data_IF_803436903537
#
_entry.id   IF_803436903537
#
_cell.length_a   1.000
_cell.length_b   1.000
_cell.length_c   1.000
_cell.angle_alpha   90.00
_cell.angle_beta   90.00
_cell.angle_gamma   90.00
#
_symmetry.space_group_name_H-M   'P 1'
#
loop_
_entity.id
_entity.type
_entity.pdbx_description
1 polymer ?
#
# COMPACT_ATOMS: atom_id res chain seq x y z
N UNK A 1 8.77 13.03 0.16
CA UNK A 1 9.78 13.30 1.24
C UNK A 1 11.67 13.45 1.40
N UNK A 2 11.80 12.63 0.28
CA UNK A 2 13.39 13.46 -0.49
C UNK A 2 13.67 14.31 -1.07
N UNK A 3 12.55 15.10 -1.37
CA UNK A 3 12.52 16.10 -2.07
C UNK A 3 13.17 16.02 -3.59
N UNK A 4 12.61 14.98 -4.06
CA UNK A 4 13.07 14.32 -5.47
C UNK A 4 12.06 14.90 -6.49
N UNK A 5 10.56 14.95 -6.37
CA UNK A 5 9.96 15.40 -6.85
C UNK A 5 8.58 15.80 -5.91
N UNK A 6 7.50 16.60 -6.91
CA UNK A 6 6.30 16.78 -6.58
C UNK A 6 5.03 16.32 -6.66
N UNK A 7 4.23 16.52 -6.42
CA UNK A 7 2.62 16.15 -6.45
C UNK A 7 2.39 16.07 -8.21
N UNK A 8 2.73 17.21 -8.72
CA UNK A 8 2.87 17.44 -10.04
C UNK A 8 4.08 17.57 -11.00
N UNK A 9 4.67 16.60 -10.65
CA UNK A 9 5.92 16.22 -11.01
C UNK A 9 5.43 14.92 -12.70
N UNK A 10 5.60 15.40 -13.44
CA UNK A 10 5.18 14.64 -15.00
C UNK A 10 5.94 13.77 -15.56
N UNK A 11 5.50 12.51 -15.47
CA UNK A 11 6.05 11.56 -16.17
C UNK A 11 5.08 11.13 -17.60
N UNK A 12 6.12 10.79 -18.51
CA UNK A 12 5.26 10.31 -20.00
C UNK A 12 5.67 8.86 -19.91
N UNK A 13 4.20 8.39 -19.29
CA UNK A 13 3.64 6.89 -19.78
C UNK A 13 3.91 6.03 -21.04
N UNK A 14 3.60 7.08 -22.18
CA UNK A 14 3.82 6.58 -23.54
C UNK A 14 2.67 5.76 -23.31
N UNK A 15 2.23 4.77 -24.05
CA UNK A 15 1.13 3.54 -23.95
C UNK A 15 1.43 2.81 -23.53
N UNK A 16 1.48 2.86 -22.08
CA UNK A 16 1.60 2.30 -21.13
C UNK A 16 2.43 0.87 -20.96
N UNK A 17 3.63 1.06 -21.93
CA UNK A 17 4.70 0.00 -21.94
C UNK A 17 6.71 1.02 -21.71
N UNK A 18 6.64 0.34 -21.14
CA UNK A 18 8.80 0.85 -20.59
C UNK A 18 9.50 0.09 -20.62
N UNK A 19 10.59 -0.05 -21.16
CA UNK A 19 11.97 -0.79 -20.97
C UNK A 19 12.08 -0.80 -20.12
N UNK A 20 12.40 -1.20 -19.46
CA UNK A 20 13.60 -1.25 -18.20
C UNK A 20 14.31 -2.69 -17.72
N UNK A 21 15.77 -2.22 -18.08
CA UNK A 21 17.17 -3.04 -18.06
C UNK A 21 16.46 -4.44 -18.90
N UNK A 22 16.48 -4.33 -20.04
CA UNK A 22 15.70 -5.74 -20.30
C UNK A 22 14.88 -6.46 -20.78
N UNK A 23 13.97 -5.94 -19.72
CA UNK A 23 12.23 -5.99 -19.49
C UNK A 23 11.50 -4.81 -19.92
N UNK A 24 10.12 -5.57 -20.04
CA UNK A 24 8.82 -4.38 -20.43
C UNK A 24 8.63 -4.35 -18.79
N UNK A 25 8.44 -3.09 -18.38
CA UNK A 25 6.86 -2.77 -17.47
C UNK A 25 5.79 -2.39 -18.50
N UNK A 26 4.62 -2.62 -17.86
CA UNK A 26 3.36 -2.32 -18.61
C UNK A 26 2.46 -2.03 -17.51
N UNK A 27 1.56 -0.78 -17.88
CA UNK A 27 0.39 -0.71 -17.27
C UNK A 27 -0.84 -1.79 -17.78
N UNK A 28 -2.09 -1.85 -16.90
CA UNK A 28 -2.80 -2.56 -17.43
C UNK A 28 -3.67 -2.28 -18.61
N UNK A 29 -3.78 -1.21 -18.79
CA UNK A 29 -4.30 -0.51 -20.40
C UNK A 29 -3.62 -0.47 -21.25
N UNK A 30 -2.09 -0.68 -21.28
CA UNK A 30 -1.47 -0.63 -22.28
C UNK A 30 -2.20 -1.51 -23.52
N UNK A 31 -2.95 -2.39 -23.46
CA UNK A 31 -3.34 -2.59 -24.93
C UNK A 31 -4.61 -1.94 -25.33
N UNK A 32 -5.01 -0.43 -24.85
CA UNK A 32 -5.68 0.37 -25.40
C UNK A 32 -5.33 1.61 -25.31
N UNK A 33 -3.42 1.58 -25.02
CA UNK A 33 -2.96 3.01 -25.33
C UNK A 33 -2.15 3.57 -24.66
N UNK A 34 -2.54 2.88 -23.32
CA UNK A 34 -1.72 3.98 -22.27
C UNK A 34 -2.58 4.75 -21.73
N UNK A 35 -1.87 5.71 -21.13
CA UNK A 35 -2.57 6.84 -20.08
C UNK A 35 -1.27 7.92 -20.81
N UNK A 36 -0.27 8.17 -21.66
CA UNK A 36 0.15 9.27 -21.29
C UNK A 36 1.30 9.84 -20.73
N UNK A 37 1.06 11.59 -20.58
CA UNK A 37 1.51 12.07 -19.41
C UNK A 37 0.77 12.00 -18.56
N UNK A 38 1.26 11.82 -17.37
CA UNK A 38 0.71 11.74 -15.62
C UNK A 38 1.67 12.57 -15.18
N UNK A 39 0.71 13.47 -13.40
CA UNK A 39 1.30 13.54 -12.54
C UNK A 39 1.59 12.61 -11.53
N UNK A 40 2.30 12.70 -10.88
CA UNK A 40 2.35 12.11 -9.09
C UNK A 40 1.06 11.20 -9.03
N UNK A 41 0.29 12.38 -8.77
CA UNK A 41 -0.76 12.33 -8.72
C UNK A 41 -1.48 11.66 -9.22
N UNK A 42 -1.87 11.59 -10.48
CA UNK A 42 -2.74 10.87 -11.51
C UNK A 42 -2.13 9.36 -11.70
N UNK A 43 -1.08 9.30 -11.81
CA UNK A 43 -0.23 8.51 -11.29
C UNK A 43 -0.45 6.86 -10.41
N UNK A 44 -0.39 7.65 -9.24
CA UNK A 44 -1.57 6.73 -8.35
C UNK A 44 -2.65 6.54 -8.28
N UNK A 45 -3.66 7.75 -8.93
CA UNK A 45 -4.97 7.26 -9.14
C UNK A 45 -5.36 5.92 -10.00
N UNK A 46 -4.60 6.30 -10.84
CA UNK A 46 -4.99 4.97 -11.72
C UNK A 46 -3.66 4.14 -11.68
N UNK A 47 -3.11 3.91 -10.79
CA UNK A 47 -2.27 3.20 -10.68
C UNK A 47 -1.21 2.37 -11.51
N UNK A 48 -0.50 3.52 -12.41
CA UNK A 48 0.45 3.18 -13.19
C UNK A 48 1.69 2.74 -12.89
N UNK A 49 2.11 1.40 -13.45
CA UNK A 49 2.64 0.63 -12.80
C UNK A 49 4.28 1.61 -13.48
N UNK A 50 4.16 1.81 -15.12
CA UNK A 50 5.27 2.63 -15.87
C UNK A 50 5.87 3.91 -14.91
N UNK A 51 4.61 4.58 -14.56
CA UNK A 51 4.93 6.15 -13.95
C UNK A 51 5.41 5.79 -12.81
N UNK A 52 5.44 4.86 -11.73
CA UNK A 52 5.73 4.93 -10.67
C UNK A 52 7.64 4.22 -10.80
N UNK A 53 7.52 3.16 -11.25
CA UNK A 53 8.58 2.31 -12.17
C UNK A 53 9.81 3.27 -12.76
N UNK A 54 9.43 4.41 -13.30
CA UNK A 54 10.38 5.07 -13.80
C UNK A 54 10.82 5.79 -12.81
N UNK A 55 9.97 6.72 -11.95
CA UNK A 55 10.26 7.59 -10.84
C UNK A 55 11.39 6.71 -9.74
N UNK A 56 10.65 5.89 -9.68
CA UNK A 56 12.29 4.93 -8.53
C UNK A 56 13.42 4.82 -9.64
N UNK A 57 12.86 4.19 -10.38
CA UNK A 57 14.69 3.82 -11.43
C UNK A 57 15.24 5.06 -11.48
N UNK A 58 14.54 6.45 -11.68
CA UNK A 58 15.01 7.31 -12.33
C UNK A 58 15.75 8.15 -10.90
N UNK A 59 15.19 8.12 -9.68
CA UNK A 59 15.96 8.94 -8.89
C UNK A 59 16.94 8.05 -7.38
N UNK A 60 16.60 6.40 -7.87
CA UNK A 60 17.32 5.74 -6.76
C UNK A 60 18.20 4.18 -7.71
N UNK A 61 18.10 4.77 -9.02
CA UNK A 61 18.57 3.24 -9.82
C UNK A 61 19.70 3.34 -9.96
N UNK A 62 21.08 4.61 -9.59
CA UNK A 62 22.55 4.67 -9.15
C UNK A 62 22.38 4.38 -7.74
N UNK A 63 21.88 4.68 -6.87
CA UNK A 63 21.86 4.33 -5.50
C UNK A 63 20.66 3.18 -4.88
N UNK A 64 20.60 2.25 -5.45
CA UNK A 64 18.48 1.19 -4.96
C UNK A 64 18.69 1.24 -3.55
N UNK A 65 20.37 0.95 -2.69
CA UNK A 65 20.21 1.25 -1.23
C UNK A 65 19.36 2.04 -0.18
N UNK A 66 19.29 3.62 -1.53
CA UNK A 66 18.78 4.55 -0.20
C UNK A 66 17.24 4.34 -0.59
N UNK A 67 16.54 3.46 -1.50
CA UNK A 67 15.23 3.72 -1.85
C UNK A 67 14.68 2.68 -0.47
N UNK A 68 15.76 1.62 0.01
CA UNK A 68 15.43 0.41 0.91
C UNK A 68 15.57 1.25 1.91
N UNK A 69 16.35 2.33 2.06
CA UNK A 69 16.51 2.38 3.54
C UNK A 69 15.76 3.79 4.08
N UNK A 70 15.31 4.49 3.07
CA UNK A 70 13.82 4.89 3.05
C UNK A 70 12.61 4.19 3.49
N UNK A 71 11.91 3.12 3.09
CA UNK A 71 11.26 2.39 3.30
C UNK A 71 11.54 1.97 4.78
N UNK A 72 12.94 1.64 5.49
CA UNK A 72 13.02 1.26 6.53
C UNK A 72 12.91 2.62 7.59
N UNK A 73 13.51 3.91 7.10
CA UNK A 73 13.12 4.83 8.01
C UNK A 73 11.52 5.18 8.30
N UNK A 74 10.23 4.40 7.37
CA UNK A 74 9.24 4.36 7.75
C UNK A 74 8.67 3.28 8.10
N UNK A 75 9.57 2.52 9.17
CA UNK A 75 9.49 1.36 9.61
C UNK A 75 8.32 -0.02 8.64
N UNK A 76 8.43 0.27 7.78
CA UNK A 76 7.09 -0.51 6.98
C UNK A 76 7.79 -2.27 6.89
N UNK A 77 9.39 -2.27 7.25
CA UNK A 77 9.70 -3.74 7.55
C UNK A 77 10.04 -4.31 8.86
N UNK A 78 9.42 -3.20 9.95
CA UNK A 78 9.85 -3.91 11.23
C UNK A 78 8.37 -4.90 11.60
N UNK A 79 8.78 -6.17 12.20
CA UNK A 79 8.33 -7.17 13.27
C UNK A 79 7.43 -6.66 13.28
N UNK A 80 6.34 -6.76 14.28
CA UNK A 80 4.95 -6.18 14.38
C UNK A 80 5.17 -6.40 16.23
N UNK A 81 5.37 -8.25 16.57
CA UNK A 81 5.68 -7.92 18.07
C UNK A 81 4.30 -8.57 18.45
N UNK A 82 3.19 -9.15 17.73
CA UNK A 82 1.84 -9.41 17.80
C UNK A 82 1.79 -10.41 19.50
N UNK A 83 0.59 -10.20 20.02
CA UNK A 83 0.06 -10.53 21.25
C UNK A 83 -0.07 -12.57 20.51
N UNK A 84 -0.53 -12.45 19.44
CA UNK A 84 -0.91 -14.22 18.62
C UNK A 84 0.20 -14.43 18.11
N UNK A 85 -0.20 -15.73 18.19
CA UNK A 85 0.53 -16.76 17.36
C UNK A 85 0.67 -16.49 15.28
N UNK A 86 1.42 -16.75 15.16
CA UNK A 86 1.69 -16.58 13.28
C UNK A 86 1.66 -15.43 12.55
N UNK A 87 2.04 -14.52 13.20
CA UNK A 87 3.05 -13.35 12.48
C UNK A 87 3.81 -13.88 11.51
N UNK A 88 3.51 -13.02 10.06
CA UNK A 88 4.32 -12.64 8.89
C UNK A 88 5.45 -11.87 9.18
N UNK A 89 6.61 -12.51 9.19
CA UNK A 89 7.36 -11.15 9.02
C UNK A 89 8.19 -10.58 7.61
N UNK A 90 7.97 -9.42 7.85
CA UNK A 90 8.13 -8.13 6.13
C UNK A 90 9.87 -8.82 5.64
N UNK A 91 9.84 -8.70 4.44
CA UNK A 91 11.23 -9.21 3.66
C UNK A 91 11.73 -8.35 2.60
N UNK A 92 12.15 -7.25 2.84
CA UNK A 92 12.46 -6.40 2.34
C UNK A 92 13.99 -6.00 1.83
N UNK A 93 14.61 -6.70 0.94
CA UNK A 93 15.93 -6.90 1.03
C UNK A 93 16.77 -5.94 -0.24
N UNK A 94 17.72 -5.17 0.27
CA UNK A 94 18.44 -4.50 -0.96
C UNK A 94 19.44 -4.79 -1.09
N UNK A 95 20.76 -4.22 -2.01
CA UNK A 95 21.62 -4.46 -2.40
C UNK A 95 22.57 -5.53 -1.26
N UNK A 96 22.81 -4.96 -0.25
CA UNK A 96 23.66 -4.77 1.05
C UNK A 96 23.32 -5.97 1.41
N UNK A 97 22.10 -7.20 1.51
CA UNK A 97 21.35 -8.23 1.67
C UNK A 97 21.19 -9.16 0.98
N UNK A 98 21.74 -8.66 -0.42
CA UNK A 98 21.64 -9.78 -1.43
C UNK A 98 23.48 -10.18 -1.87
N UNK A 99 23.55 -11.55 -2.34
CA UNK A 99 25.08 -11.18 -3.07
C UNK A 99 24.86 -11.18 -4.77
N UNK A 100 23.56 -11.12 -4.94
CA UNK A 100 23.18 -10.29 -6.48
C UNK A 100 22.06 -9.32 -6.05
N UNK A 101 22.00 -8.45 -6.90
CA UNK A 101 20.51 -7.28 -6.96
C UNK A 101 20.78 -6.49 -8.51
N UNK A 102 19.83 -7.37 -9.49
CA UNK A 102 19.44 -6.85 -10.49
C UNK A 102 19.02 -5.97 -10.31
N UNK A 103 19.51 -5.01 -11.58
CA UNK A 103 18.86 -3.91 -12.62
C UNK A 103 17.56 -3.72 -12.42
N UNK A 104 16.41 -4.93 -12.44
CA UNK A 104 15.48 -5.37 -12.34
C UNK A 104 14.78 -4.95 -11.14
N UNK A 105 15.34 -5.42 -10.41
CA UNK A 105 14.89 -5.63 -8.94
C UNK A 105 14.43 -4.25 -8.70
N UNK A 106 15.21 -3.19 -8.53
CA UNK A 106 14.51 -1.49 -8.26
C UNK A 106 13.02 -1.48 -8.44
N UNK A 107 12.51 -1.73 -9.81
CA UNK A 107 11.42 -1.19 -10.68
C UNK A 107 10.34 -1.60 -10.50
N UNK A 108 10.66 -3.16 -10.36
CA UNK A 108 9.98 -4.09 -10.40
C UNK A 108 9.01 -4.26 -8.16
N UNK A 109 10.42 -3.46 -7.63
CA UNK A 109 10.21 -3.56 -5.97
C UNK A 109 9.27 -2.39 -5.85
N UNK A 110 9.02 -1.01 -6.76
CA UNK A 110 8.78 0.02 -6.49
C UNK A 110 7.01 -0.10 -6.76
N UNK A 111 7.02 -1.55 -7.17
CA UNK A 111 5.28 -2.21 -7.57
C UNK A 111 5.07 -3.26 -6.74
N UNK A 112 5.58 -3.67 -5.80
CA UNK A 112 5.52 -4.35 -4.71
C UNK A 112 5.80 -5.58 -4.76
N UNK A 113 6.38 -6.25 -6.32
CA UNK A 113 7.30 -7.38 -6.80
C UNK A 113 8.57 -7.05 -5.63
N UNK A 114 9.35 -8.44 -5.59
CA UNK A 114 10.71 -8.47 -4.88
C UNK A 114 10.70 -8.31 -3.68
N UNK A 115 9.42 -7.90 -3.10
CA UNK A 115 9.19 -7.92 -1.80
C UNK A 115 8.12 -8.98 -1.04
N UNK A 116 8.12 -9.32 0.34
CA UNK A 116 7.04 -9.57 0.56
C UNK A 116 6.60 -8.80 2.11
N UNK A 117 5.49 -7.88 2.40
CA UNK A 117 5.10 -7.60 3.22
C UNK A 117 3.56 -8.00 3.92
N UNK A 118 3.58 -8.71 5.42
CA UNK A 118 2.34 -9.08 5.53
C UNK A 118 1.40 -7.95 5.02
N UNK A 119 -0.01 -8.13 5.01
CA UNK A 119 -1.21 -7.35 5.27
C UNK A 119 -1.14 -6.37 6.28
N UNK A 120 -1.09 -6.77 7.22
CA UNK A 120 -0.84 -6.51 8.67
C UNK A 120 -0.15 -4.93 8.94
N UNK A 121 0.94 -5.31 8.51
CA UNK A 121 2.01 -4.28 8.07
C UNK A 121 2.15 -3.47 7.00
N UNK A 122 1.14 -3.58 6.23
CA UNK A 122 1.00 -2.34 5.68
C UNK A 122 -0.72 -1.66 5.79
N UNK A 123 -1.46 -2.35 6.48
CA UNK A 123 -2.13 -1.71 7.68
C UNK A 123 -1.68 -0.93 8.37
N UNK A 124 -0.92 -1.41 9.10
CA UNK A 124 0.06 -1.04 10.34
C UNK A 124 0.86 0.85 9.75
N UNK A 125 1.32 0.91 8.38
CA UNK A 125 1.45 1.48 7.45
C UNK A 125 0.37 2.55 7.11
N UNK A 126 -0.31 2.13 6.72
CA UNK A 126 -1.80 3.35 6.64
C UNK A 126 -2.71 3.58 7.43
N UNK A 127 -2.23 3.16 8.99
CA UNK A 127 -2.77 3.50 10.14
C UNK A 127 -2.02 4.55 10.42
N UNK A 128 -1.02 4.50 10.34
CA UNK A 128 0.44 5.91 10.61
C UNK A 128 -0.18 7.13 9.54
N UNK A 129 -0.12 6.86 8.57
CA UNK A 129 -1.00 8.30 7.36
C UNK A 129 -2.07 8.33 8.29
N UNK A 130 -2.99 7.72 8.73
CA UNK A 130 -4.40 8.60 9.30
C UNK A 130 -3.76 8.82 10.44
N UNK A 131 -3.30 8.50 11.42
CA UNK A 131 -2.88 8.70 12.45
C UNK A 131 -1.39 9.97 12.86
N UNK A 132 -1.84 10.88 11.97
CA UNK A 132 -0.60 12.19 12.25
C UNK A 132 1.31 11.58 11.60
N UNK A 133 1.08 10.48 11.43
CA UNK A 133 2.99 10.34 10.65
C UNK A 133 3.22 9.35 11.99
N UNK A 134 2.31 8.67 13.43
CA UNK A 134 2.77 8.14 14.00
C UNK A 134 2.58 6.56 13.88
N UNK A 135 3.07 5.73 13.65
CA UNK A 135 2.79 4.25 13.90
C UNK A 135 3.15 3.93 14.84
N UNK A 136 2.00 3.18 15.39
CA UNK A 136 1.57 2.33 16.39
C UNK A 136 1.56 0.78 16.13
N UNK A 137 1.83 -0.07 17.50
CA UNK A 137 1.94 -1.57 17.66
C UNK A 137 0.54 -2.17 17.27
N UNK A 138 0.03 -3.30 16.16
CA UNK A 138 -1.43 -3.29 16.88
C UNK A 138 -1.25 -4.35 17.65
N UNK A 139 -2.57 -4.15 18.70
CA UNK A 139 -2.89 -4.87 20.01
C UNK A 139 -4.68 -5.37 20.02
N UNK A 140 -4.12 -6.22 20.26
CA UNK A 140 -5.08 -7.66 19.97
C UNK A 140 -6.09 -7.99 21.94
N UNK A 141 -5.62 -7.31 22.74
CA UNK A 141 -6.02 -7.56 23.60
C UNK A 141 -5.44 -6.19 24.34
N UNK A 142 -6.82 -5.82 25.22
CA UNK A 142 -6.75 -4.31 26.24
C UNK A 142 -6.61 -4.20 26.97
N UNK A 143 -7.32 -5.45 27.74
CA UNK A 143 -6.91 -5.51 29.49
C UNK A 143 -6.94 -6.99 29.74
N UNK A 144 -6.54 -7.40 30.51
CA UNK A 144 -6.81 -8.43 31.33
C UNK A 144 -7.51 -8.11 32.31
N UNK A 145 -8.80 -8.68 32.61
CA UNK A 145 -9.89 -8.31 33.87
C UNK A 145 -10.21 -9.61 34.75
N UNK A 146 -10.44 -10.05 36.15
CA UNK A 146 -10.33 -10.78 36.75
C UNK A 146 -11.32 -10.27 37.99
N UNK A 147 -12.63 -10.87 38.05
CA UNK A 147 -13.95 -10.60 38.71
C UNK A 147 -14.60 -8.88 38.65
N UNK A 148 -14.39 -8.49 37.62
CA UNK A 148 -14.35 -7.46 37.14
C UNK A 148 -13.73 -6.46 37.00
N UNK A 149 -12.36 -6.90 37.57
CA UNK A 149 -11.23 -5.37 38.08
C UNK A 149 -10.31 -6.17 37.07
N UNK A 150 -9.88 -4.83 36.39
CA UNK A 150 -8.86 -5.13 35.55
C UNK A 150 -7.59 -5.44 36.23
N UNK A 151 -7.06 -6.45 36.05
CA UNK A 151 -5.28 -7.09 36.74
C UNK A 151 -4.64 -6.55 35.96
N UNK A 152 -4.41 -6.31 34.87
CA UNK A 152 -3.53 -5.73 33.58
C UNK A 152 -4.39 -5.11 32.26
N UNK A 153 -3.05 -3.76 32.16
CA UNK A 153 -3.48 -3.05 30.99
C UNK A 153 -2.27 -3.53 30.13
N UNK A 154 -2.84 -3.15 28.74
CA UNK A 154 -1.60 -3.54 27.64
C UNK A 154 -1.36 -1.88 26.82
N UNK A 155 -0.75 -1.01 27.70
CA UNK A 155 -0.66 0.53 26.44
C UNK A 155 -0.48 0.34 25.44
N UNK A 156 -0.58 1.32 24.28
CA UNK A 156 -0.26 1.67 23.34
C UNK A 156 1.42 1.88 22.80
N UNK A 157 1.65 0.82 22.00
CA UNK A 157 3.59 1.62 21.95
C UNK A 157 3.21 2.09 20.78
N UNK A 158 4.49 2.77 20.67
CA UNK A 158 4.75 3.40 19.12
C UNK A 158 6.01 2.56 19.01
N UNK A 159 6.26 2.46 17.41
CA UNK A 159 6.64 2.05 16.80
C UNK A 159 7.81 3.01 15.86
N UNK A 160 7.30 3.73 15.53
CA UNK A 160 7.76 5.04 15.04
C UNK A 160 7.09 6.73 15.03
N UNK A 161 7.34 7.38 15.86
CA UNK A 161 7.12 8.75 16.07
C UNK A 161 6.67 9.37 15.32
N UNK A 162 7.24 9.46 13.85
CA UNK A 162 6.71 9.93 12.65
C UNK A 162 7.98 9.78 11.33
N UNK A 163 6.73 8.65 10.69
CA UNK A 163 6.94 8.13 9.89
C UNK A 163 7.53 8.86 8.24
N UNK A 164 7.05 10.52 8.33
CA UNK A 164 7.61 11.37 7.34
C UNK A 164 7.20 13.02 7.87
N UNK A 165 7.98 14.04 6.62
CA UNK A 165 7.28 15.14 7.24
C UNK A 165 5.87 15.66 6.96
N UNK A 166 5.69 16.47 8.03
CA UNK A 166 4.26 16.70 7.22
C UNK A 166 3.68 17.67 6.55
N UNK A 167 4.39 17.70 5.60
CA UNK A 167 4.57 18.47 4.06
C UNK A 167 4.02 17.03 3.83
N UNK A 168 4.72 16.04 3.46
CA UNK A 168 4.68 14.88 2.99
C UNK A 168 3.43 14.02 3.23
N UNK A 169 3.21 14.07 4.61
CA UNK A 169 1.99 13.52 5.28
C UNK A 169 0.86 14.19 4.93
N UNK A 170 0.51 15.52 4.24
CA UNK A 170 -0.47 16.28 3.57
C UNK A 170 -1.02 16.07 2.27
N UNK A 171 0.07 15.87 1.84
CA UNK A 171 0.49 15.39 0.29
C UNK A 171 0.07 13.69 -0.20
N UNK A 172 0.58 13.54 0.39
CA UNK A 172 -0.28 11.80 0.66
C UNK A 172 -1.48 11.25 0.91
N UNK A 173 -2.23 12.48 1.99
CA UNK A 173 -3.35 12.31 2.77
C UNK A 173 -4.13 12.53 1.23
N UNK A 174 -4.06 13.46 0.66
CA UNK A 174 -5.00 14.15 -0.24
C UNK A 174 -4.87 13.03 -1.89
N UNK A 175 -3.74 12.92 -2.02
CA UNK A 175 -3.39 12.11 -3.23
C UNK A 175 -4.23 10.77 -2.56
N UNK A 176 -4.11 9.78 -1.75
CA UNK A 176 -4.75 8.64 -0.93
C UNK A 176 -6.59 8.44 -1.08
N UNK A 177 -6.86 10.24 -0.91
CA UNK A 177 -8.19 10.64 -1.26
C UNK A 177 -8.74 10.80 -2.48
N UNK A 178 -8.20 11.32 -3.15
CA UNK A 178 -8.07 11.77 -4.64
C UNK A 178 -8.37 10.29 -5.87
N UNK A 179 -7.27 8.83 -5.14
CA UNK A 179 -7.49 7.51 -5.61
C UNK A 179 -8.84 6.96 -5.77
N UNK A 180 -9.59 7.34 -4.33
CA UNK A 180 -10.86 6.60 -4.24
C UNK A 180 -12.07 7.65 -4.89
N UNK A 181 -11.53 9.22 -4.70
CA UNK A 181 -12.47 10.26 -5.43
C UNK A 181 -12.52 9.85 -6.81
N UNK A 182 -11.41 10.11 -7.19
CA UNK A 182 -11.17 10.08 -8.45
C UNK A 182 -10.95 8.70 -9.59
N UNK A 183 -9.76 8.32 -8.82
CA UNK A 183 -9.15 7.06 -9.49
C UNK A 183 -9.59 5.86 -9.31
N UNK A 184 -9.13 4.92 -9.50
CA UNK A 184 -9.34 3.36 -10.03
C UNK A 184 -9.98 3.04 -8.81
N UNK A 185 -10.11 2.96 -7.53
CA UNK A 185 -10.77 2.78 -6.37
C UNK A 185 -11.65 3.24 -5.97
N UNK A 186 -12.98 3.94 -7.15
CA UNK A 186 -13.89 4.32 -6.62
C UNK A 186 -14.82 3.31 -6.21
N UNK A 187 -15.04 2.12 -6.18
CA UNK A 187 -15.63 1.54 -5.46
C UNK A 187 -15.43 1.26 -4.06
N UNK A 188 -14.61 1.62 -3.49
CA UNK A 188 -14.08 1.38 -2.20
C UNK A 188 -14.98 2.76 -1.28
N UNK A 189 -15.33 4.15 -2.24
CA UNK A 189 -15.69 4.88 -1.57
C UNK A 189 -17.39 4.71 -1.14
N UNK A 190 -17.52 5.92 -0.36
CA UNK A 190 -19.01 5.88 0.27
C UNK A 190 -20.00 7.37 -0.65
N UNK A 191 -21.13 7.25 -0.37
CA UNK A 191 -21.35 8.71 -0.38
C UNK A 191 -21.61 9.66 1.45
N UNK A 192 -21.59 9.09 2.10
CA UNK A 192 -21.84 9.16 3.44
C UNK A 192 -20.34 10.14 3.98
N UNK A 193 -19.19 9.79 3.63
CA UNK A 193 -18.17 10.35 4.01
C UNK A 193 -17.05 9.89 3.22
N UNK A 194 -15.72 10.72 3.01
CA UNK A 194 -14.41 10.49 2.54
C UNK A 194 -13.87 9.42 2.66
N UNK A 195 -13.62 8.66 1.63
CA UNK A 195 -12.53 7.56 1.96
C UNK A 195 -10.89 7.80 1.47
N UNK A 196 -10.11 7.10 2.20
CA UNK A 196 -8.74 7.36 1.26
C UNK A 196 -7.72 6.53 1.55
N UNK A 197 -7.13 5.64 0.48
CA UNK A 197 -6.44 4.30 0.25
C UNK A 197 -6.04 3.97 -0.91
N UNK A 198 -5.61 2.82 -0.98
CA UNK A 198 -5.03 1.87 -2.55
C UNK A 198 -5.69 0.99 -2.71
N UNK A 199 -5.69 0.76 -3.59
CA UNK A 199 -5.87 -0.74 -4.44
C UNK A 199 -4.29 -1.65 -4.79
N UNK A 200 -4.54 -2.74 -4.30
CA UNK A 200 -3.83 -3.73 -4.69
C UNK A 200 -4.24 -4.63 -5.97
N UNK A 201 -3.73 -5.42 -6.71
CA UNK A 201 -3.60 -6.38 -7.41
C UNK A 201 -2.21 -7.06 -7.92
N UNK A 202 -1.67 -7.92 -7.31
CA UNK A 202 -0.45 -8.50 -7.14
C UNK A 202 -1.08 -9.87 -7.92
N UNK A 203 0.17 -10.44 -9.07
CA UNK A 203 0.70 -12.06 -9.15
C UNK A 203 0.80 -13.37 -7.81
N UNK A 204 0.11 -13.63 -8.15
CA UNK A 204 1.03 -15.22 -6.92
C UNK A 204 1.80 -15.97 -7.91
N UNK A 205 2.98 -15.92 -7.49
CA UNK A 205 3.85 -16.95 -7.55
C UNK A 205 3.44 -18.72 -7.35
N UNK A 206 3.78 -19.26 -7.94
CA UNK A 206 3.14 -21.20 -7.93
C UNK A 206 4.41 -21.41 -7.81
N UNK A 207 5.19 -21.38 -6.14
CA UNK A 207 6.33 -21.91 -6.45
C UNK A 207 7.34 -22.14 -7.29
N UNK A 208 8.17 -23.22 -7.66
CA UNK A 208 9.18 -23.22 -8.46
C UNK A 208 8.58 -22.87 -10.12
N UNK A 209 7.01 -23.25 -10.24
CA UNK A 209 6.95 -22.83 -11.38
C UNK A 209 6.52 -21.51 -11.62
N UNK A 210 7.03 -20.16 -10.99
CA UNK A 210 6.96 -18.97 -10.65
C UNK A 210 5.70 -18.20 -11.25
N UNK A 211 5.94 -17.80 -12.01
CA UNK A 211 4.62 -16.87 -12.27
C UNK A 211 4.00 -17.25 -13.95
N UNK A 212 4.78 -18.49 -14.73
CA UNK A 212 4.08 -19.09 -15.74
C UNK A 212 3.34 -20.22 -15.49
N UNK A 213 2.72 -20.75 -14.71
CA UNK A 213 2.09 -22.00 -14.51
C UNK A 213 0.56 -21.64 -14.82
N UNK A 214 0.48 -21.98 -15.89
CA UNK A 214 -1.07 -22.36 -16.47
C UNK A 214 -2.35 -21.06 -16.23
N UNK A 215 -2.75 -21.35 -15.02
CA UNK A 215 -3.86 -20.21 -14.37
C UNK A 215 -2.78 -19.12 -13.75
N UNK A 216 -3.00 -18.11 -13.59
CA UNK A 216 -2.38 -16.72 -13.48
C UNK A 216 -3.35 -16.75 -12.23
N UNK A 217 -2.96 -16.73 -10.76
CA UNK A 217 -3.52 -16.28 -9.07
C UNK A 217 -3.04 -15.05 -8.80
N UNK A 218 -4.39 -14.55 -8.33
CA UNK A 218 -4.03 -12.93 -7.88
C UNK A 218 -4.15 -13.01 -6.61
N UNK A 219 -3.72 -11.78 -5.93
CA UNK A 219 -4.40 -11.57 -4.86
C UNK A 219 -4.18 -9.74 -4.90
N UNK A 220 -5.66 -9.34 -4.69
CA UNK A 220 -6.53 -8.61 -4.51
C UNK A 220 -6.62 -7.70 -3.39
N UNK A 221 -6.35 -6.23 -3.00
CA UNK A 221 -6.54 -5.89 -2.07
C UNK A 221 -6.77 -4.53 -2.16
N UNK A 222 -7.57 -3.86 -0.99
CA UNK A 222 -7.66 -2.51 -0.64
C UNK A 222 -7.11 -2.22 0.39
N UNK A 223 -6.60 -1.10 1.12
CA UNK A 223 -6.15 -0.83 2.32
C UNK A 223 -6.17 0.71 2.17
N UNK A 224 -7.27 1.15 3.21
CA UNK A 224 -7.23 2.22 3.47
C UNK A 224 -8.18 3.36 5.08
N UNK A 225 -8.19 4.28 4.91
CA UNK A 225 -8.99 4.72 6.46
C UNK A 225 -10.30 5.50 6.08
N UNK A 226 -10.70 5.90 7.36
CA UNK A 226 -12.12 6.93 6.97
C UNK A 226 -12.85 7.31 8.42
N UNK A 227 -13.43 8.35 8.36
CA UNK A 227 -13.08 9.18 7.63
C UNK A 227 -12.31 9.85 7.11
N UNK A 228 -11.84 10.19 5.75
CA UNK A 228 -10.36 11.00 5.03
C UNK A 228 -9.98 11.94 6.20
N UNK A 229 -11.39 13.28 6.41
CA UNK A 229 -10.93 14.25 7.49
C UNK A 229 -10.65 14.18 8.57
N UNK A 230 -11.07 13.10 9.03
CA UNK A 230 -11.08 13.05 10.81
C UNK A 230 -10.71 11.24 10.75
N UNK A 231 -9.73 10.71 10.49
CA UNK A 231 -9.49 9.21 10.25
C UNK A 231 -9.99 8.92 12.00
N UNK A 232 -11.07 7.70 11.97
CA UNK A 232 -11.20 6.75 13.23
C UNK A 232 -11.17 5.50 12.86
N UNK A 233 -11.20 5.07 11.89
CA UNK A 233 -10.86 3.37 11.42
C UNK A 233 -9.80 3.37 10.03
N UNK A 234 -9.25 2.57 10.19
CA UNK A 234 -8.19 2.01 8.93
C UNK A 234 -8.37 0.43 9.06
N UNK A 235 -8.49 -0.11 7.69
CA UNK A 235 -9.09 -1.60 7.43
C UNK A 235 -8.53 -2.26 6.02
N UNK A 236 -8.11 -3.19 6.28
CA UNK A 236 -7.73 -3.49 5.07
C UNK A 236 -8.80 -4.93 4.73
N UNK A 237 -8.83 -4.56 3.36
CA UNK A 237 -9.58 -6.29 2.44
C UNK A 237 -8.50 -6.83 1.36
N UNK A 238 -8.02 -8.36 1.96
CA UNK A 238 -7.66 -8.89 0.65
C UNK A 238 -8.42 -10.27 0.36
N UNK A 239 -8.16 -10.48 -0.60
CA UNK A 239 -9.03 -11.39 -1.67
C UNK A 239 -7.69 -12.52 -2.57
N UNK A 240 -7.82 -13.39 -2.04
CA UNK A 240 -7.15 -15.10 -2.86
C UNK A 240 -7.42 -15.37 -3.50
N UNK A 241 -6.95 -15.77 -4.97
CA UNK A 241 -7.59 -15.76 -6.00
C UNK A 241 -9.22 -15.67 -6.31
N UNK A 242 -9.47 -13.94 -6.62
CA UNK A 242 -10.97 -13.66 -7.13
C UNK A 242 -11.37 -14.36 -8.14
N UNK A 243 -10.38 -15.07 -8.93
CA UNK A 243 -10.78 -15.35 -10.47
C UNK A 243 -10.43 -14.50 -11.86
N UNK A 244 -10.73 -14.66 -12.78
CA UNK A 244 -10.33 -14.49 -13.92
C UNK A 244 -10.35 -13.05 -14.41
N UNK A 245 -11.44 -12.03 -13.67
CA UNK A 245 -11.24 -10.21 -13.75
C UNK A 245 -10.76 -9.86 -12.68
N UNK A 246 -9.65 -10.21 -11.46
CA UNK A 246 -8.69 -10.35 -10.70
C UNK A 246 -9.05 -8.19 -10.50
N UNK A 247 -9.78 -7.65 -9.76
CA UNK A 247 -9.74 -5.94 -9.58
C UNK A 247 -9.88 -5.66 -8.33
N UNK A 248 -8.81 -4.96 -7.84
CA UNK A 248 -8.61 -4.61 -6.46
C UNK A 248 -10.00 -3.97 -5.65
N UNK A 249 -10.39 -2.54 -6.64
CA UNK A 249 -10.84 -1.73 -6.31
C UNK A 249 -12.54 -2.13 -6.94
N UNK A 250 -12.68 -3.07 -7.30
CA UNK A 250 -14.06 -3.41 -7.85
C UNK A 250 -14.44 -5.07 -6.72
N UNK A 251 -13.46 -6.03 -6.36
CA UNK A 251 -13.87 -6.63 -5.40
C UNK A 251 -13.39 -6.72 -4.14
N UNK A 252 -11.95 -5.97 -3.47
CA UNK A 252 -11.99 -5.75 -2.24
C UNK A 252 -12.13 -4.25 -1.66
N UNK A 253 -12.29 -3.50 -3.05
CA UNK A 253 -12.93 -1.91 -2.75
C UNK A 253 -14.39 -1.95 -2.38
N UNK A 254 -14.79 -2.24 -2.85
CA UNK A 254 -16.45 -2.86 -2.99
C UNK A 254 -16.88 -3.84 -1.74
N UNK A 255 -16.05 -4.44 -1.01
CA UNK A 255 -16.18 -4.53 0.53
C UNK A 255 -15.76 -4.49 1.43
N UNK A 256 -14.87 -3.26 0.74
CA UNK A 256 -14.26 -2.43 2.27
C UNK A 256 -15.12 -1.69 2.12
N UNK A 257 -15.78 -0.91 1.29
CA UNK A 257 -16.86 0.16 1.08
C UNK A 257 -18.47 -0.28 2.10
N UNK A 258 -18.61 -1.26 1.74
CA UNK A 258 -19.85 -1.59 2.52
C UNK A 258 -19.66 -2.12 3.90
N UNK A 259 -18.42 -2.62 4.50
CA UNK A 259 -17.78 -2.96 6.19
C UNK A 259 -17.85 -1.55 6.84
N UNK A 260 -17.53 -0.62 5.62
CA UNK A 260 -17.01 0.74 6.18
C UNK A 260 -18.68 1.93 6.54
N UNK A 261 -19.28 1.56 6.08
CA UNK A 261 -20.94 2.42 5.95
C UNK A 261 -21.29 1.70 7.19
N UNK A 262 -21.47 0.07 7.05
CA UNK A 262 -21.70 -0.43 8.42
C UNK A 262 -21.06 0.27 10.29
N UNK A 263 -19.85 0.31 9.82
CA UNK A 263 -19.32 0.85 10.97
C UNK A 263 -19.77 2.47 11.38
N UNK A 264 -19.33 3.22 10.64
CA UNK A 264 -19.46 4.74 10.47
C UNK A 264 -21.15 4.73 10.85
N UNK A 265 -22.27 4.22 10.21
CA UNK A 265 -23.74 4.02 10.54
C UNK A 265 -24.33 3.80 12.42
N UNK A 266 -22.93 2.81 12.85
CA UNK A 266 -22.87 2.25 14.02
C UNK A 266 -22.49 3.15 15.20
N UNK A 267 -21.16 3.94 14.37
CA UNK A 267 -20.96 4.63 15.37
C UNK A 267 -21.57 6.01 15.45
N UNK A 268 -22.21 6.65 14.27
CA UNK A 268 -23.14 7.61 14.59
C UNK A 268 -24.70 7.91 16.05
N UNK A 269 -24.82 6.17 16.10
CA UNK A 269 -25.85 6.01 17.04
C UNK A 269 -25.55 5.80 18.47
N UNK A 270 -24.13 5.85 18.78
CA UNK A 270 -23.64 6.35 19.94
C UNK A 270 -23.25 7.82 20.38
#
# INVERSE_FOLDING_TARGET
>A
EDGKITPDYVVDTGNGQMPMHGRVMKDWNWRRGGYGKLTVTEILEVSSNVGTSYIIDHFYGSNPQKYIDGLRRMSIDQPLHLQIAGEGKPNIRGPKERSYFSKTALPWMSIGYETQVPPLNILTFYNAIANNGVSIRPKFVKAAVKDGEIVKEYPTEVINPKICSDKTLAQIREILQKVVGEGLAKPAGSKQFHVSGKTGTAQISQGAAGYKAGVTNYLVSFCGYFPSEAPKYSMIVSIQKPGPTASGGLMAGSVFSKIAERVYAKDLRL
#
